data_IF_037716448899
#
_entry.id   IF_037716448899
#
_cell.length_a   1.000
_cell.length_b   1.000
_cell.length_c   1.000
_cell.angle_alpha   90.00
_cell.angle_beta   90.00
_cell.angle_gamma   90.00
#
_symmetry.space_group_name_H-M   'P 1'
#
loop_
_entity.id
_entity.type
_entity.pdbx_description
1 polymer ?
#
# COMPACT_ATOMS: atom_id res chain seq x y z
N UNK A 1 27.98 11.80 -3.70
CA UNK A 1 26.77 11.04 -3.56
C UNK A 1 26.26 11.96 -3.49
N UNK A 2 24.78 11.95 -3.44
CA UNK A 2 23.09 12.21 -2.84
C UNK A 2 23.32 11.65 -2.01
N UNK A 3 22.85 12.09 -0.42
CA UNK A 3 22.46 11.20 0.75
C UNK A 3 20.92 10.79 0.43
N UNK A 4 20.79 9.27 0.60
CA UNK A 4 19.81 8.76 0.44
C UNK A 4 19.36 8.65 1.63
N UNK A 5 18.00 9.60 1.80
CA UNK A 5 17.56 9.62 2.64
C UNK A 5 16.57 8.25 3.26
N UNK A 6 16.76 8.08 4.11
CA UNK A 6 16.16 6.33 5.29
C UNK A 6 15.07 5.87 4.84
N UNK A 7 14.47 6.82 4.57
CA UNK A 7 12.87 5.81 4.43
C UNK A 7 12.19 6.77 3.19
N UNK A 8 11.35 6.11 2.53
CA UNK A 8 9.99 6.83 1.66
C UNK A 8 9.42 7.96 1.74
N UNK A 9 8.88 8.23 2.82
CA UNK A 9 8.04 9.80 3.51
C UNK A 9 9.06 11.06 3.14
N UNK A 10 10.20 10.68 3.64
CA UNK A 10 11.64 12.20 3.57
C UNK A 10 11.88 12.21 1.67
N UNK A 11 12.11 10.79 1.37
CA UNK A 11 12.49 11.04 -0.11
C UNK A 11 11.63 11.34 -1.17
N UNK A 12 10.22 11.33 -0.86
CA UNK A 12 9.57 11.79 -1.31
C UNK A 12 8.85 12.89 -1.43
N UNK A 13 9.46 13.51 0.08
CA UNK A 13 9.34 14.66 0.53
C UNK A 13 10.02 15.82 -0.46
N UNK A 14 11.52 15.44 -0.52
CA UNK A 14 12.59 15.88 -0.90
C UNK A 14 12.76 15.87 -2.54
N UNK A 15 11.93 14.80 -3.33
CA UNK A 15 12.31 15.27 -4.66
C UNK A 15 11.18 15.38 -5.15
N UNK A 16 9.93 15.51 -4.69
CA UNK A 16 8.56 15.84 -4.96
C UNK A 16 7.80 16.50 -4.65
N UNK A 17 8.50 17.32 -3.75
CA UNK A 17 7.13 18.25 -2.86
C UNK A 17 6.25 17.36 -1.56
N UNK A 18 5.88 18.60 -0.95
CA UNK A 18 4.39 18.14 0.26
C UNK A 18 3.31 17.15 -0.86
N UNK A 19 2.91 17.65 -1.78
CA UNK A 19 1.93 17.72 -2.57
C UNK A 19 1.71 15.99 -3.08
N UNK A 20 2.85 15.65 -3.33
CA UNK A 20 3.29 14.34 -3.93
C UNK A 20 2.99 13.36 -2.56
N UNK A 21 3.68 13.63 -1.09
CA UNK A 21 3.77 12.89 -0.42
C UNK A 21 2.11 12.80 0.30
N UNK A 22 1.63 14.09 0.46
CA UNK A 22 0.29 14.09 0.48
C UNK A 22 -0.91 12.79 -0.25
N UNK A 23 -0.61 12.91 -1.56
CA UNK A 23 -0.97 11.89 -2.57
C UNK A 23 -0.70 10.15 -2.32
N UNK A 24 0.55 10.23 -1.88
CA UNK A 24 1.14 8.64 -1.55
C UNK A 24 0.21 8.20 -0.14
N UNK A 25 -0.26 9.33 0.97
CA UNK A 25 -0.67 8.79 1.82
C UNK A 25 -2.16 8.61 1.28
N UNK A 26 -2.44 9.45 1.13
CA UNK A 26 -4.22 9.06 0.92
C UNK A 26 -4.36 7.86 -0.08
N UNK A 27 -3.41 7.46 -0.99
CA UNK A 27 -3.70 6.09 -1.89
C UNK A 27 -3.59 5.25 -0.65
N UNK A 28 -2.53 5.46 0.19
CA UNK A 28 -2.33 4.40 1.09
C UNK A 28 -3.38 3.82 1.85
N UNK A 29 -3.59 5.42 2.90
CA UNK A 29 -5.14 5.17 3.86
C UNK A 29 -6.30 4.59 2.90
N UNK A 30 -6.38 5.57 1.50
CA UNK A 30 -7.69 5.16 0.74
C UNK A 30 -7.63 3.31 0.92
N UNK A 31 -6.82 3.22 0.33
CA UNK A 31 -6.79 1.46 0.23
C UNK A 31 -6.83 0.57 1.60
N UNK A 32 -6.11 0.98 2.58
CA UNK A 32 -6.52 0.50 4.05
C UNK A 32 -8.20 0.95 4.60
N UNK A 33 -8.60 1.92 4.34
CA UNK A 33 -10.14 1.98 4.49
C UNK A 33 -10.83 1.27 4.17
N UNK A 34 -10.56 0.85 2.05
CA UNK A 34 -11.60 0.33 1.87
C UNK A 34 -11.39 -1.05 2.27
N UNK A 35 -10.66 -1.67 1.86
CA UNK A 35 -9.60 -3.02 2.37
C UNK A 35 -10.40 -3.33 3.11
N UNK A 36 -9.90 -2.79 4.77
CA UNK A 36 -10.39 -2.95 5.95
C UNK A 36 -11.91 -2.76 6.32
N UNK A 37 -12.73 -1.86 5.47
CA UNK A 37 -14.19 -1.85 5.59
C UNK A 37 -14.77 -3.03 5.28
N UNK A 38 -14.44 -3.32 3.54
CA UNK A 38 -14.64 -4.58 2.78
C UNK A 38 -14.55 -6.29 3.36
N UNK A 39 -13.55 -6.10 4.53
CA UNK A 39 -13.17 -7.40 5.00
C UNK A 39 -14.44 -7.70 6.16
N UNK A 40 -15.38 -6.65 6.37
CA UNK A 40 -16.55 -7.28 7.46
C UNK A 40 -17.40 -7.83 6.65
N UNK A 41 -17.60 -7.94 5.07
CA UNK A 41 -18.66 -7.99 4.17
C UNK A 41 -18.30 -9.07 3.47
N UNK A 42 -17.02 -9.89 3.55
CA UNK A 42 -16.46 -10.61 2.95
C UNK A 42 -15.68 -12.48 3.98
N UNK A 43 -16.22 -13.11 3.24
CA UNK A 43 -15.75 -14.63 4.18
C UNK A 43 -15.03 -15.68 2.75
N UNK A 44 -14.72 -16.54 3.98
CA UNK A 44 -13.58 -17.66 2.99
C UNK A 44 -12.36 -16.92 2.70
N UNK A 45 -12.58 -17.62 1.27
CA UNK A 45 -11.02 -17.04 0.36
C UNK A 45 -11.33 -15.27 0.04
N UNK A 46 -11.98 -14.79 -0.29
CA UNK A 46 -12.13 -13.45 -0.50
C UNK A 46 -11.63 -12.80 0.82
N UNK A 47 -11.95 -12.79 1.87
CA UNK A 47 -11.98 -12.72 3.21
C UNK A 47 -10.08 -12.69 3.59
N UNK A 48 -9.54 -14.25 3.15
CA UNK A 48 -7.68 -14.67 3.12
C UNK A 48 -7.38 -13.40 2.81
N UNK A 49 -8.06 -13.04 1.23
CA UNK A 49 -7.29 -12.47 0.08
C UNK A 49 -6.97 -10.74 0.59
N UNK A 50 -8.42 -10.18 0.88
CA UNK A 50 -8.43 -9.20 1.71
C UNK A 50 -7.50 -8.72 2.48
N UNK A 51 -7.59 -9.63 3.52
CA UNK A 51 -6.40 -9.87 4.48
C UNK A 51 -5.23 -9.99 4.55
N UNK A 52 -4.58 -10.76 3.69
CA UNK A 52 -3.06 -10.90 3.31
C UNK A 52 -2.61 -9.59 2.63
N UNK A 53 -3.38 -9.11 1.43
CA UNK A 53 -3.49 -7.96 0.71
C UNK A 53 -3.36 -6.97 1.98
N UNK A 54 -4.00 -6.57 2.54
CA UNK A 54 -3.94 -5.60 3.77
C UNK A 54 -2.26 -5.75 4.71
N UNK A 55 -2.45 -6.74 5.20
CA UNK A 55 -1.55 -6.83 6.05
C UNK A 55 0.18 -6.79 5.13
N UNK A 56 0.12 -7.17 3.89
CA UNK A 56 1.08 -7.26 3.55
C UNK A 56 1.47 -5.62 3.02
N UNK A 57 0.81 -5.06 2.46
CA UNK A 57 0.77 -3.55 2.23
C UNK A 57 1.29 -2.75 3.52
N UNK A 58 0.52 -3.01 4.44
CA UNK A 58 0.79 -1.94 5.73
C UNK A 58 2.53 -2.84 6.24
N UNK A 59 2.92 -3.99 6.14
CA UNK A 59 3.99 -4.30 6.40
C UNK A 59 5.35 -3.58 5.69
N UNK A 60 5.05 -3.36 4.01
CA UNK A 60 6.03 -2.79 3.38
C UNK A 60 5.85 -1.39 3.63
N UNK A 61 4.99 -0.66 3.68
CA UNK A 61 4.55 0.40 4.01
C UNK A 61 5.39 0.86 5.25
N UNK A 62 5.27 -0.15 6.69
CA UNK A 62 6.10 0.25 7.87
C UNK A 62 7.28 0.02 7.49
N UNK A 63 7.63 -1.06 7.39
CA UNK A 63 9.01 -1.21 6.49
C UNK A 63 9.90 0.30 5.59
N UNK A 64 9.10 0.99 4.71
CA UNK A 64 9.64 1.97 4.00
C UNK A 64 9.85 3.05 5.26
N UNK A 65 9.22 3.51 6.16
CA UNK A 65 9.65 4.40 7.50
C UNK A 65 11.26 4.24 8.14
N UNK A 66 11.68 3.38 7.80
CA UNK A 66 13.08 2.83 8.15
C UNK A 66 13.76 2.76 7.11
N UNK A 67 13.39 2.20 6.17
CA UNK A 67 14.12 2.32 4.74
C UNK A 67 13.52 2.47 3.96
N UNK A 68 14.19 3.16 2.57
CA UNK A 68 14.25 2.99 0.71
C UNK A 68 13.87 1.82 0.56
N UNK A 69 12.56 1.20 0.55
CA UNK A 69 12.51 0.07 -0.07
C UNK A 69 11.67 0.11 -1.50
N UNK A 70 10.68 0.91 -1.68
CA UNK A 70 9.45 1.31 -2.58
C UNK A 70 10.08 1.49 -4.16
N UNK A 71 11.34 2.35 -4.05
CA UNK A 71 12.08 2.11 -5.31
C UNK A 71 12.78 0.82 -6.20
N UNK A 72 12.82 -0.24 -4.81
CA UNK A 72 12.95 -1.27 -5.59
C UNK A 72 12.10 -2.00 -6.59
N UNK A 73 12.28 -2.10 -7.90
CA UNK A 73 11.01 -2.55 -8.79
C UNK A 73 10.34 -3.92 -8.33
N UNK A 74 10.88 -4.80 -7.76
CA UNK A 74 10.29 -6.09 -6.94
C UNK A 74 9.23 -5.95 -5.96
N UNK A 75 9.78 -4.44 -4.79
CA UNK A 75 8.95 -4.29 -4.00
C UNK A 75 7.84 -3.57 -4.24
N UNK A 76 8.25 -2.59 -5.29
CA UNK A 76 7.11 -1.60 -5.90
C UNK A 76 6.10 -2.31 -6.79
N UNK A 77 6.46 -3.84 -7.54
CA UNK A 77 5.98 -3.99 -8.36
C UNK A 77 4.49 -5.18 -7.74
N UNK A 78 4.92 -5.43 -6.23
CA UNK A 78 3.89 -6.38 -5.24
C UNK A 78 2.91 -5.48 -4.98
N UNK A 79 3.56 -4.26 -4.36
CA UNK A 79 3.06 -3.45 -3.91
C UNK A 79 1.75 -3.21 -4.67
N UNK A 80 2.10 -2.68 -5.74
CA UNK A 80 0.82 -2.29 -7.08
C UNK A 80 -0.01 -3.37 -7.11
N UNK A 81 0.21 -4.75 -7.13
CA UNK A 81 -0.38 -5.97 -7.55
C UNK A 81 -1.46 -6.07 -6.03
N UNK A 82 -0.99 -6.12 -5.09
CA UNK A 82 -1.47 -6.31 -3.71
C UNK A 82 -2.12 -4.92 -3.15
N UNK A 83 -1.94 -3.77 -3.75
CA UNK A 83 -2.82 -2.18 -3.92
C UNK A 83 -4.30 -2.54 -4.84
N UNK A 84 -3.96 -3.36 -5.93
CA UNK A 84 -5.52 -3.73 -6.70
C UNK A 84 -5.98 -4.76 -5.97
N UNK A 85 -5.67 -5.96 -5.83
CA UNK A 85 -5.99 -7.48 -4.84
C UNK A 85 -7.12 -6.90 -3.56
N UNK A 86 -6.65 -6.17 -2.78
CA UNK A 86 -7.38 -6.02 -1.65
C UNK A 86 -8.48 -5.17 -1.75
N UNK A 87 -8.74 -3.99 -2.03
CA UNK A 87 -10.56 -3.55 -3.02
C UNK A 87 -10.77 -4.95 -3.98
N UNK A 88 -10.43 -5.14 -4.75
CA UNK A 88 -10.93 -5.79 -5.86
C UNK A 88 -11.20 -7.23 -4.89
N UNK A 89 -10.80 -7.86 -3.89
CA UNK A 89 -11.37 -9.14 -3.56
C UNK A 89 -12.58 -9.31 -2.31
N UNK A 90 -13.06 -7.65 -2.08
CA UNK A 90 -13.99 -7.55 -1.60
C UNK A 90 -15.02 -6.47 -2.64
N UNK A 91 -14.96 -6.18 -3.49
CA UNK A 91 -16.07 -5.35 -4.52
C UNK A 91 -16.44 -6.51 -5.42
N UNK A 92 -16.31 -7.83 -5.66
CA UNK A 92 -16.70 -8.18 -6.89
C UNK A 92 -17.80 -9.09 -6.46
N UNK A 93 -18.53 -8.26 -6.87
CA UNK A 93 -20.35 -8.55 -6.86
C UNK A 93 -20.01 -10.18 -7.71
N UNK A 94 -21.20 -11.13 -7.57
CA UNK A 94 -21.14 -12.96 -7.79
C UNK A 94 -22.03 -12.28 -9.02
N UNK A 95 -21.31 -12.44 -10.38
CA UNK A 95 -21.54 -12.29 -11.40
C UNK A 95 -22.13 -13.78 -11.73
#
# INVERSE_FOLDING_TARGET
RVPHLHNNPLQIAAERGLPALAAYLWLIGAFVTTTWRGLRLVDGRRRIAAAASLAAVVGITVAGLFEYNFWSAPVQYLTFVLLGLGPGSVWEEES
#
